data_IF_967401055702
#
_entry.id   IF_967401055702
#
_cell.length_a   1.000
_cell.length_b   1.000
_cell.length_c   1.000
_cell.angle_alpha   90.00
_cell.angle_beta   90.00
_cell.angle_gamma   90.00
#
_symmetry.space_group_name_H-M   'P 1'
#
loop_
_entity.id
_entity.type
_entity.pdbx_description
1 polymer ?
#
# COMPACT_ATOMS: atom_id res chain seq x y z
N UNK A 1 8.64 -12.21 -0.44
CA UNK A 1 7.89 -10.68 -0.86
C UNK A 1 8.22 -10.65 -2.39
N UNK A 2 9.54 -10.36 -2.71
CA UNK A 2 9.57 -10.11 -4.27
C UNK A 2 8.84 -10.93 -5.38
N UNK A 3 8.84 -12.12 -5.20
CA UNK A 3 8.13 -13.36 -5.94
C UNK A 3 7.00 -12.72 -6.51
N UNK A 4 6.11 -12.45 -5.37
CA UNK A 4 4.56 -12.07 -5.30
C UNK A 4 4.64 -10.73 -6.09
N UNK A 5 5.49 -9.83 -5.74
CA UNK A 5 5.96 -7.76 -6.93
C UNK A 5 6.01 -8.82 -7.91
N UNK A 6 6.94 -9.26 -8.37
CA UNK A 6 7.15 -9.55 -9.62
C UNK A 6 5.96 -9.99 -10.29
N UNK A 7 5.22 -11.14 -10.16
CA UNK A 7 4.20 -11.71 -10.09
C UNK A 7 3.11 -10.76 -10.96
N UNK A 8 2.58 -9.82 -9.75
CA UNK A 8 1.90 -9.15 -10.21
C UNK A 8 2.58 -7.55 -11.63
N UNK A 9 3.66 -7.51 -11.46
CA UNK A 9 4.84 -6.46 -12.36
C UNK A 9 4.07 -7.12 -13.92
N UNK A 10 4.26 -8.25 -14.10
CA UNK A 10 4.69 -9.17 -15.42
C UNK A 10 3.18 -8.82 -15.66
N UNK A 11 1.38 -8.84 -14.88
CA UNK A 11 0.71 -8.82 -15.20
C UNK A 11 0.49 -6.58 -15.57
N UNK A 12 1.13 -6.03 -14.77
CA UNK A 12 0.82 -4.84 -15.10
C UNK A 12 1.87 -4.37 -16.35
N UNK A 13 2.62 -4.60 -16.91
CA UNK A 13 3.81 -4.78 -17.83
C UNK A 13 3.10 -4.81 -19.06
N UNK A 14 2.18 -5.90 -18.82
CA UNK A 14 1.56 -6.78 -20.14
C UNK A 14 0.42 -6.02 -20.62
N UNK A 15 -0.03 -5.12 -19.62
CA UNK A 15 -1.31 -4.27 -19.95
C UNK A 15 -0.81 -2.59 -20.02
N UNK A 16 0.18 -2.70 -20.28
CA UNK A 16 1.35 -1.52 -20.39
C UNK A 16 1.00 -0.31 -19.44
N UNK A 17 1.25 -0.75 -17.81
CA UNK A 17 1.04 -0.12 -16.78
C UNK A 17 2.58 0.02 -16.65
N UNK A 18 3.09 1.37 -16.19
CA UNK A 18 4.36 1.25 -15.37
C UNK A 18 4.43 1.01 -13.61
N UNK A 19 5.31 0.63 -13.60
CA UNK A 19 5.54 0.00 -11.94
C UNK A 19 6.97 0.91 -11.73
N UNK A 20 6.85 0.87 -10.19
CA UNK A 20 8.43 1.07 -9.31
C UNK A 20 8.00 0.54 -8.60
N UNK A 21 9.31 -0.30 -7.78
CA UNK A 21 9.28 -1.07 -6.72
C UNK A 21 10.12 -0.16 -5.36
N UNK A 22 9.49 0.09 -4.94
CA UNK A 22 10.01 0.41 -3.60
C UNK A 22 10.49 -0.03 -2.50
N UNK A 23 11.91 -0.44 -1.87
CA UNK A 23 11.90 -1.86 -1.11
C UNK A 23 12.54 -0.86 -0.04
N UNK A 24 12.05 -1.16 0.92
CA UNK A 24 11.77 -0.59 2.63
C UNK A 24 13.31 -1.19 3.20
N UNK A 25 13.86 -1.88 2.24
CA UNK A 25 14.10 -3.31 3.68
C UNK A 25 15.55 -3.60 3.95
N UNK A 26 16.33 -2.35 3.75
CA UNK A 26 18.24 -2.14 3.69
C UNK A 26 18.22 -1.31 4.54
N UNK A 27 17.75 -0.59 5.28
CA UNK A 27 17.94 0.41 6.46
C UNK A 27 17.21 0.42 7.74
N UNK A 28 17.40 0.54 8.56
CA UNK A 28 16.85 1.23 10.01
C UNK A 28 15.51 2.41 9.65
N UNK A 29 14.85 1.79 9.53
CA UNK A 29 13.51 3.07 9.56
C UNK A 29 13.10 3.55 10.73
N UNK A 30 13.06 5.13 11.04
CA UNK A 30 12.46 5.44 12.31
C UNK A 30 11.19 5.51 12.63
N UNK A 31 10.42 5.10 13.65
CA UNK A 31 9.13 5.48 13.84
C UNK A 31 8.74 6.72 13.60
N UNK A 32 7.33 7.00 13.67
CA UNK A 32 6.62 8.48 13.93
C UNK A 32 7.22 9.12 14.87
N UNK A 33 7.68 9.69 15.17
CA UNK A 33 7.84 10.57 16.40
C UNK A 33 6.52 11.49 17.26
N UNK A 34 5.40 11.40 16.45
CA UNK A 34 4.59 12.20 16.17
C UNK A 34 4.97 14.15 16.47
N UNK A 35 5.62 14.70 15.99
CA UNK A 35 6.29 15.73 16.65
C UNK A 35 5.74 16.68 15.59
N UNK A 36 4.56 16.50 14.85
CA UNK A 36 3.56 17.36 14.18
C UNK A 36 4.38 18.10 13.07
N UNK A 37 5.34 18.26 12.21
CA UNK A 37 6.49 18.74 11.48
C UNK A 37 6.16 19.15 10.27
N UNK A 38 5.60 17.37 9.75
CA UNK A 38 4.84 17.51 8.43
C UNK A 38 3.59 18.35 8.91
N UNK A 39 2.40 18.46 9.39
CA UNK A 39 1.41 19.27 9.55
C UNK A 39 1.70 20.72 9.04
N UNK A 40 2.97 21.08 9.24
CA UNK A 40 3.13 22.46 8.72
C UNK A 40 4.22 22.41 7.54
N UNK A 41 4.63 21.63 7.52
CA UNK A 41 6.05 21.48 5.96
C UNK A 41 5.77 20.67 4.94
N UNK A 42 4.48 19.61 5.41
CA UNK A 42 3.91 18.52 4.56
C UNK A 42 5.36 17.26 4.19
N UNK A 43 6.07 17.84 4.84
CA UNK A 43 7.31 16.52 4.80
C UNK A 43 7.46 16.36 6.40
N UNK A 44 8.38 14.64 6.39
CA UNK A 44 8.69 14.18 7.64
C UNK A 44 9.74 14.80 7.75
N UNK A 45 10.12 15.35 9.03
CA UNK A 45 11.71 15.63 9.96
C UNK A 45 12.45 14.64 9.35
N UNK A 46 12.56 13.16 9.32
CA UNK A 46 13.87 11.83 8.77
C UNK A 46 13.73 12.60 7.06
N UNK A 47 14.85 12.60 6.77
CA UNK A 47 15.35 12.78 4.93
C UNK A 47 15.43 11.89 4.65
N UNK A 48 16.50 11.05 5.11
CA UNK A 48 17.50 9.94 4.77
C UNK A 48 17.06 8.51 4.00
N UNK A 49 15.83 8.12 4.65
CA UNK A 49 15.13 7.11 4.74
C UNK A 49 14.34 6.65 3.59
N UNK A 50 13.91 7.62 2.93
CA UNK A 50 13.12 7.50 1.37
C UNK A 50 11.57 7.75 1.54
N UNK A 51 11.00 8.24 3.30
CA UNK A 51 9.89 8.31 3.22
C UNK A 51 9.04 9.48 2.43
N UNK A 52 9.62 10.67 2.73
CA UNK A 52 9.40 12.06 1.72
C UNK A 52 9.69 11.77 0.50
N UNK A 53 10.37 11.40 -0.08
CA UNK A 53 10.51 10.74 -1.60
C UNK A 53 9.14 9.60 -2.02
N UNK A 54 9.07 8.79 -1.52
CA UNK A 54 7.84 8.00 -1.91
C UNK A 54 6.63 8.80 -1.64
N UNK A 55 6.50 9.80 -0.80
CA UNK A 55 5.24 10.46 -0.70
C UNK A 55 5.09 11.73 -1.65
N UNK A 56 6.31 11.95 -2.36
CA UNK A 56 6.11 13.08 -3.36
C UNK A 56 6.14 12.28 -4.53
N UNK A 57 6.85 10.98 -4.94
CA UNK A 57 5.89 10.14 -5.96
C UNK A 57 4.59 9.91 -5.88
N UNK A 58 4.04 9.41 -4.79
CA UNK A 58 2.83 9.28 -4.57
C UNK A 58 1.27 10.16 -5.37
N UNK A 59 2.55 11.46 -5.52
CA UNK A 59 1.39 12.13 -6.49
C UNK A 59 0.90 11.70 -7.47
N UNK A 60 1.77 11.27 -8.81
CA UNK A 60 1.62 10.93 -9.48
C UNK A 60 1.04 9.69 -9.72
N UNK A 61 1.23 8.90 -8.67
CA UNK A 61 0.62 7.24 -8.44
C UNK A 61 -0.27 7.53 -9.13
N UNK A 62 -0.95 6.24 -9.92
CA UNK A 62 -2.31 5.77 -10.09
C UNK A 62 -2.78 4.64 -8.85
N UNK A 63 -2.46 3.99 -8.12
CA UNK A 63 -2.20 2.84 -7.18
C UNK A 63 -1.20 2.41 -6.47
N UNK A 64 -1.59 1.51 -5.19
CA UNK A 64 -0.49 1.09 -4.32
C UNK A 64 -0.55 -0.12 -4.15
N UNK A 65 0.27 -0.71 -4.39
CA UNK A 65 0.26 -2.34 -3.29
C UNK A 65 1.49 -2.23 -2.62
N UNK A 66 1.37 -2.85 -0.90
CA UNK A 66 1.87 -2.65 -0.36
C UNK A 66 2.28 -4.36 0.23
N UNK A 67 3.57 -4.57 -0.15
CA UNK A 67 3.65 -6.10 0.45
C UNK A 67 4.72 -6.08 1.66
N UNK A 68 4.52 -7.20 2.32
CA UNK A 68 4.93 -7.28 3.78
C UNK A 68 5.31 -8.93 3.93
N UNK A 69 6.93 -9.55 4.31
CA UNK A 69 6.61 -10.58 5.11
C UNK A 69 6.48 -10.27 6.55
N UNK A 70 5.54 -11.64 6.64
CA UNK A 70 4.88 -11.92 7.88
C UNK A 70 6.18 -12.25 8.86
N UNK A 71 6.68 -11.45 10.19
CA UNK A 71 6.79 -11.78 11.56
C UNK A 71 6.23 -12.13 12.55
N UNK A 72 6.44 -13.42 13.37
CA UNK A 72 5.69 -13.23 14.57
C UNK A 72 4.06 -12.90 14.58
N UNK A 73 3.75 -13.67 13.34
CA UNK A 73 2.23 -13.84 12.76
C UNK A 73 1.48 -11.83 12.25
N UNK A 74 2.27 -11.27 12.42
CA UNK A 74 2.07 -10.02 11.79
C UNK A 74 2.93 -9.38 11.05
N UNK A 75 2.99 -8.14 9.89
CA UNK A 75 3.55 -7.45 9.19
C UNK A 75 5.13 -7.04 9.73
N UNK A 76 6.04 -6.92 8.77
CA UNK A 76 7.51 -6.28 9.64
C UNK A 76 6.85 -4.92 10.12
N UNK A 77 8.11 -5.05 11.28
CA UNK A 77 7.83 -3.46 11.60
C UNK A 77 7.68 -2.09 11.22
N UNK A 78 9.22 -2.93 10.06
CA UNK A 78 9.83 -1.68 9.35
C UNK A 78 8.78 -1.23 8.34
N UNK A 79 7.75 -2.12 7.39
CA UNK A 79 6.86 -1.22 7.03
C UNK A 79 5.57 -0.16 7.75
N UNK A 80 5.50 -0.26 8.86
CA UNK A 80 4.87 -0.10 9.35
C UNK A 80 5.61 1.55 9.74
N UNK A 81 6.71 1.29 10.47
CA UNK A 81 7.45 2.76 10.20
C UNK A 81 7.44 3.42 9.36
N UNK A 82 7.55 3.26 8.33
CA UNK A 82 7.72 3.84 6.81
C UNK A 82 6.17 4.21 6.33
N UNK A 83 5.05 3.31 6.88
CA UNK A 83 3.61 4.04 6.38
C UNK A 83 3.11 4.82 7.02
N UNK A 84 3.15 4.95 8.85
CA UNK A 84 2.94 5.88 9.85
C UNK A 84 3.25 6.98 9.38
N UNK A 85 4.43 6.92 9.02
CA UNK A 85 5.24 8.24 8.29
C UNK A 85 4.88 8.89 7.19
N UNK A 86 4.42 7.83 6.77
CA UNK A 86 4.31 8.13 4.86
C UNK A 86 2.76 8.80 5.12
N UNK A 87 1.80 8.40 5.62
CA UNK A 87 0.19 8.18 6.08
C UNK A 87 0.32 9.58 6.82
N UNK A 88 0.74 9.57 7.76
CA UNK A 88 0.39 10.81 8.71
C UNK A 88 1.27 12.24 8.46
N UNK A 89 1.68 12.17 7.10
CA UNK A 89 2.24 13.53 6.26
C UNK A 89 0.80 14.05 5.73
N UNK A 90 0.69 15.27 5.93
CA UNK A 90 -0.37 16.10 5.39
C UNK A 90 -0.22 16.01 3.84
N UNK A 91 0.56 15.64 3.27
CA UNK A 91 0.99 15.45 1.75
C UNK A 91 0.46 14.03 1.03
N UNK A 92 1.23 13.27 2.46
CA UNK A 92 0.79 11.92 2.36
C UNK A 92 -0.71 11.39 2.19
N UNK A 93 -1.35 11.68 3.01
CA UNK A 93 -3.03 11.66 3.54
C UNK A 93 -3.53 12.38 1.82
N UNK A 94 -3.25 13.04 1.55
CA UNK A 94 -3.98 13.40 0.18
C UNK A 94 -3.56 12.90 -1.13
N UNK A 95 -2.30 12.65 -0.98
CA UNK A 95 -1.54 11.93 -2.43
C UNK A 95 -2.38 10.62 -2.47
N UNK A 96 -2.88 9.94 -1.63
CA UNK A 96 -3.14 8.72 -1.51
C UNK A 96 -4.32 8.38 -1.66
N UNK A 97 -5.54 9.42 -1.25
CA UNK A 97 -6.99 9.46 -1.17
C UNK A 97 -7.37 9.30 -2.88
N UNK A 98 -8.36 8.12 -2.79
CA UNK A 98 -9.24 8.48 -3.73
C UNK A 98 -8.11 7.48 -5.00
N UNK A 99 -7.10 6.70 -4.65
CA UNK A 99 -6.31 5.76 -5.23
C UNK A 99 -6.47 4.10 -5.03
N UNK A 100 -6.84 3.11 -5.65
CA UNK A 100 -7.10 1.93 -5.35
C UNK A 100 -5.65 1.52 -4.93
N UNK A 101 -5.71 0.93 -3.36
CA UNK A 101 -5.04 0.08 -3.11
C UNK A 101 -5.08 -1.15 -2.47
N UNK A 102 -4.18 -1.98 -2.82
CA UNK A 102 -3.76 -3.14 -1.88
C UNK A 102 -2.78 -3.94 -1.51
N UNK A 103 -3.25 -4.57 -0.11
CA UNK A 103 -2.15 -5.01 0.85
C UNK A 103 -2.06 -6.53 -0.10
N UNK A 104 -0.87 -7.30 0.16
CA UNK A 104 0.13 -8.26 0.20
C UNK A 104 0.98 -8.90 1.13
N UNK A 105 0.29 -10.07 2.03
CA UNK A 105 1.03 -10.60 2.90
C UNK A 105 2.04 -11.88 2.47
N UNK A 106 2.87 -11.99 2.40
CA UNK A 106 3.72 -13.27 2.45
C UNK A 106 4.47 -14.36 3.40
N UNK A 107 3.91 -15.03 3.81
CA UNK A 107 4.62 -16.55 4.68
C UNK A 107 4.63 -17.42 4.37
N UNK A 108 5.58 -18.10 5.78
CA UNK A 108 5.82 -19.63 5.32
C UNK A 108 4.49 -20.41 5.55
N UNK A 109 3.65 -19.61 7.07
CA UNK A 109 2.31 -20.91 7.47
C UNK A 109 1.56 -19.62 7.96
N UNK A 110 1.49 -19.15 8.74
CA UNK A 110 0.77 -18.11 9.53
C UNK A 110 0.80 -17.01 9.66
N UNK A 111 -0.53 -16.46 9.89
CA UNK A 111 -0.43 -14.54 9.81
C UNK A 111 -0.69 -14.13 8.84
N UNK A 112 -0.85 -14.39 7.95
CA UNK A 112 -0.96 -13.48 6.79
C UNK A 112 -2.48 -12.87 6.56
N UNK A 113 -3.38 -13.51 7.29
CA UNK A 113 -4.56 -12.48 7.34
C UNK A 113 -4.99 -11.13 8.37
N UNK A 114 -3.68 -11.73 9.67
CA UNK A 114 -3.37 -10.49 10.18
C UNK A 114 -2.51 -9.45 9.74
N UNK A 115 -1.93 -10.15 8.86
CA UNK A 115 -0.65 -8.78 8.19
C UNK A 115 -1.77 -7.67 7.35
N UNK A 116 -2.69 -9.06 6.59
CA UNK A 116 -3.70 -7.85 5.66
C UNK A 116 -4.49 -6.95 6.08
N UNK A 117 -5.05 -7.30 6.88
CA UNK A 117 -5.91 -6.64 8.02
C UNK A 117 -5.63 -5.34 8.60
N UNK A 118 -4.35 -5.27 9.05
CA UNK A 118 -3.59 -4.45 9.83
C UNK A 118 -3.03 -3.59 8.68
N UNK A 119 -2.28 -4.29 7.23
CA UNK A 119 -2.52 -2.78 6.28
C UNK A 119 -3.45 -2.26 5.59
N UNK A 120 -4.87 -2.71 5.71
CA UNK A 120 -6.13 -2.44 4.38
C UNK A 120 -6.19 -1.21 5.92
N UNK A 121 -5.92 -1.06 7.40
CA UNK A 121 -6.73 0.38 7.90
C UNK A 121 -5.99 1.60 7.17
N UNK A 122 -4.72 1.56 6.39
CA UNK A 122 -3.79 2.74 5.75
C UNK A 122 -5.14 2.83 4.99
N UNK A 123 -5.37 2.39 3.83
CA UNK A 123 -6.37 2.44 2.64
C UNK A 123 -7.55 3.18 3.53
N UNK A 124 -8.08 2.42 4.26
CA UNK A 124 -9.56 2.68 5.21
C UNK A 124 -9.60 4.12 4.89
N UNK A 125 -8.45 4.70 6.19
CA UNK A 125 -8.58 5.80 6.69
C UNK A 125 -8.12 6.86 5.91
N UNK A 126 -7.30 6.55 4.95
CA UNK A 126 -7.12 6.83 3.72
C UNK A 126 -8.15 7.50 2.48
N UNK A 127 -9.11 7.11 2.73
CA UNK A 127 -10.60 6.70 1.80
C UNK A 127 -9.63 6.14 0.37
N UNK A 128 -8.93 5.16 0.55
CA UNK A 128 -8.28 4.30 -0.76
C UNK A 128 -9.65 3.52 -0.64
N UNK A 129 -9.56 3.12 -2.28
CA UNK A 129 -10.58 1.93 -2.72
C UNK A 129 -9.90 0.66 -2.58
N UNK A 130 -9.87 -0.44 -1.97
CA UNK A 130 -9.20 -1.49 -1.55
C UNK A 130 -9.71 -2.29 -2.55
N UNK A 131 -8.67 -2.66 -3.24
CA UNK A 131 -8.79 -3.99 -4.23
C UNK A 131 -8.01 -5.61 -3.69
N UNK A 132 -9.47 -6.21 -3.62
CA UNK A 132 -9.41 -7.39 -3.54
C UNK A 132 -9.08 -8.21 -4.93
N UNK A 133 -9.09 -9.63 -4.75
CA UNK A 133 -8.61 -10.32 -5.46
C UNK A 133 -9.66 -11.91 -5.55
N UNK A 134 -9.55 -12.85 -6.12
CA UNK A 134 -9.77 -14.20 -5.70
C UNK A 134 -10.05 -15.55 -4.78
N UNK A 135 -8.81 -14.80 -3.84
CA UNK A 135 -8.89 -15.20 -2.44
C UNK A 135 -8.31 -14.25 -1.59
N UNK A 136 -7.84 -13.83 -0.55
CA UNK A 136 -7.55 -13.34 0.03
C UNK A 136 -5.63 -13.01 -0.06
N UNK A 137 -5.27 -11.76 -0.35
CA UNK A 137 -4.00 -11.49 -1.27
C UNK A 137 -2.89 -11.74 -0.31
N UNK A 138 -2.41 -13.01 -0.69
CA UNK A 138 -1.48 -13.75 0.36
C UNK A 138 -0.52 -14.90 -0.91
N UNK A 139 0.59 -15.13 -0.61
CA UNK A 139 1.52 -15.72 -0.73
C UNK A 139 2.29 -16.82 0.34
N UNK A 140 2.58 -18.35 -0.01
CA UNK A 140 2.97 -18.94 1.29
C UNK A 140 4.45 -19.44 0.33
N UNK A 141 5.53 -19.16 1.27
CA UNK A 141 6.77 -19.85 1.20
C UNK A 141 7.65 -19.80 1.96
N UNK A 142 8.84 -20.52 2.36
CA UNK A 142 9.97 -20.35 3.37
C UNK A 142 10.92 -19.30 2.65
N UNK A 143 11.66 -19.81 1.52
CA UNK A 143 12.62 -19.34 0.77
C UNK A 143 11.93 -18.54 -0.78
N UNK A 144 12.63 -17.70 -1.56
CA UNK A 144 12.48 -16.89 -2.38
C UNK A 144 11.89 -17.99 -3.40
N UNK A 145 12.79 -19.34 -3.41
CA UNK A 145 12.32 -20.04 -4.43
C UNK A 145 11.67 -21.11 -4.26
N UNK A 146 10.64 -20.96 -2.75
CA UNK A 146 9.21 -21.52 -2.54
C UNK A 146 8.17 -21.03 -3.02
N UNK A 147 7.84 -19.37 -3.08
CA UNK A 147 7.11 -18.92 -3.01
C UNK A 147 6.14 -18.46 -4.53
N UNK A 148 7.27 -18.82 -5.51
CA UNK A 148 6.61 -19.32 -6.79
C UNK A 148 6.08 -20.64 -7.27
N UNK A 149 6.16 -21.45 -6.37
CA UNK A 149 5.21 -23.12 -6.40
C UNK A 149 4.03 -22.98 -5.85
N UNK A 150 3.45 -21.79 -5.21
CA UNK A 150 2.19 -21.33 -4.48
C UNK A 150 1.61 -21.25 -5.52
N UNK A 151 1.02 -21.99 -6.41
CA UNK A 151 0.47 -21.82 -7.66
C UNK A 151 -0.70 -21.32 -7.39
N UNK A 152 -1.66 -21.26 -6.00
CA UNK A 152 -2.90 -20.31 -5.78
C UNK A 152 -2.20 -19.07 -5.44
N UNK A 153 -1.21 -18.71 -4.54
CA UNK A 153 -0.94 -17.42 -4.20
C UNK A 153 -0.36 -16.71 -5.29
N UNK A 154 0.29 -17.18 -6.08
CA UNK A 154 0.91 -16.54 -7.70
C UNK A 154 -1.00 -16.52 -8.56
N UNK A 155 -1.47 -17.40 -8.45
CA UNK A 155 -3.01 -16.63 -9.26
C UNK A 155 -3.74 -15.42 -8.72
N UNK A 156 -4.03 -15.63 -7.36
CA UNK A 156 -4.22 -14.78 -6.63
C UNK A 156 -3.37 -13.26 -6.97
N UNK A 157 -2.37 -13.50 -6.84
CA UNK A 157 -1.50 -12.18 -7.27
C UNK A 157 -1.47 -11.90 -8.81
N UNK A 158 -2.01 -12.87 -9.64
CA UNK A 158 -2.48 -12.13 -11.00
C UNK A 158 -3.48 -11.50 -11.28
N UNK A 159 -4.40 -12.07 -10.34
CA UNK A 159 -5.90 -11.78 -10.56
C UNK A 159 -6.10 -10.19 -9.81
N UNK A 160 -5.41 -10.29 -8.64
CA UNK A 160 -5.10 -8.61 -8.04
C UNK A 160 -4.87 -8.09 -8.57
N UNK A 161 -3.53 -7.98 -9.59
CA UNK A 161 -3.20 -6.65 -10.52
C UNK A 161 -4.34 -6.54 -11.65
N UNK A 162 -4.74 -7.64 -12.10
CA UNK A 162 -5.73 -7.03 -12.82
C UNK A 162 -7.06 -6.68 -12.62
N UNK A 163 -7.39 -6.79 -11.32
CA UNK A 163 -8.56 -6.13 -10.52
C UNK A 163 -8.22 -4.98 -10.35
N UNK A 164 -6.96 -4.34 -9.91
CA UNK A 164 -6.41 -2.72 -9.87
C UNK A 164 -6.01 -2.28 -11.21
N UNK A 165 -5.90 -2.90 -12.17
CA UNK A 165 -5.75 -2.70 -13.91
C UNK A 165 -7.60 -2.17 -13.97
N UNK A 166 -8.19 -2.77 -13.91
CA UNK A 166 -10.04 -2.64 -13.87
C UNK A 166 -10.21 -1.32 -13.35
N UNK A 167 -9.62 -0.92 -12.20
CA UNK A 167 -10.33 -0.29 -10.88
C UNK A 167 -9.51 1.08 -11.58
N UNK A 168 -8.57 1.19 -11.66
CA UNK A 168 -7.79 2.52 -12.32
C UNK A 168 -8.36 2.64 -13.46
N UNK A 169 -8.53 1.81 -14.91
CA UNK A 169 -9.23 1.97 -16.07
C UNK A 169 -10.62 2.95 -15.29
N UNK A 170 -11.16 2.50 -14.75
CA UNK A 170 -12.71 2.61 -14.25
C UNK A 170 -12.22 4.31 -13.65
N UNK A 171 -11.46 4.37 -13.06
CA UNK A 171 -11.59 5.77 -12.12
C UNK A 171 -10.98 6.48 -13.59
N UNK A 172 -9.93 6.50 -14.24
CA UNK A 172 -9.94 7.31 -15.15
C UNK A 172 -10.69 7.63 -15.89
N UNK A 173 -11.74 6.43 -16.79
CA UNK A 173 -12.87 6.79 -17.34
C UNK A 173 -13.98 7.58 -16.30
N UNK A 174 -14.04 7.39 -15.69
CA UNK A 174 -14.49 8.39 -14.71
C UNK A 174 -14.43 9.96 -14.82
N UNK A 175 -13.30 10.05 -14.74
CA UNK A 175 -12.31 11.29 -14.80
C UNK A 175 -12.32 12.40 -15.74
N UNK A 176 -12.33 11.39 -16.85
CA UNK A 176 -12.61 12.00 -18.14
C UNK A 176 -14.16 11.96 -18.59
N UNK A 177 -15.17 11.73 -18.01
CA UNK A 177 -16.62 11.90 -18.05
C UNK A 177 -16.89 12.54 -17.17
N UNK A 178 -16.05 13.64 -16.59
CA UNK A 178 -16.50 14.37 -15.61
C UNK A 178 -16.93 13.88 -14.46
N UNK A 179 -16.82 12.87 -13.87
CA UNK A 179 -17.30 12.69 -12.62
C UNK A 179 -17.12 13.24 -11.59
N UNK A 180 -17.19 13.81 -10.57
CA UNK A 180 -16.45 14.40 -9.75
C UNK A 180 -16.58 13.34 -8.23
N UNK A 181 -15.22 13.81 -7.61
CA UNK A 181 -15.06 13.23 -6.89
C UNK A 181 -15.78 13.39 -5.42
N UNK A 182 -15.95 12.73 -4.83
CA UNK A 182 -17.65 12.75 -3.40
C UNK A 182 -16.51 14.19 -2.68
N UNK A 183 -17.61 15.07 -2.34
CA UNK A 183 -17.47 16.16 -1.58
C UNK A 183 -17.22 15.98 -0.18
N UNK A 184 -16.81 15.50 0.61
CA UNK A 184 -16.75 14.65 1.87
C UNK A 184 -16.39 15.77 3.09
N UNK A 185 -17.17 15.73 4.03
CA UNK A 185 -17.91 16.57 4.88
C UNK A 185 -16.10 17.03 5.56
N UNK A 186 -15.87 17.89 6.49
CA UNK A 186 -14.87 17.92 7.20
C UNK A 186 -14.75 17.16 8.55
N UNK A 187 -13.60 16.33 8.48
CA UNK A 187 -13.54 15.83 9.97
C UNK A 187 -13.60 16.33 11.23
N UNK A 188 -15.00 15.92 12.25
CA UNK A 188 -14.49 16.14 13.31
C UNK A 188 -13.83 15.26 13.96
N UNK A 189 -12.88 16.10 14.96
CA UNK A 189 -11.91 15.34 15.89
C UNK A 189 -12.62 15.37 17.08
N UNK A 190 -12.98 13.82 17.84
CA UNK A 190 -13.40 13.83 18.98
C UNK A 190 -12.41 13.49 19.86
N UNK A 191 -12.31 14.27 20.82
CA UNK A 191 -11.27 14.38 22.08
C UNK A 191 -12.26 13.95 23.57
N UNK A 192 -12.10 12.43 23.76
CA UNK A 192 -12.64 11.87 25.13
C UNK A 192 -12.10 12.41 26.61
N UNK A 193 -10.70 13.47 25.98
CA UNK A 193 -10.80 13.70 27.57
C UNK A 193 -11.46 15.37 27.96
N UNK A 194 -12.06 15.30 28.79
CA UNK A 194 -13.19 16.55 29.23
C UNK A 194 -12.12 16.93 30.57
#
# INVERSE_FOLDING_TARGET
TMAAIEEMEKVFRAEGIETEVIQVGGKPIADCLQCNVCGKTGKCVFTDDGVNEFVEKAKDADGFVFATPVYFAHPSGRIFDFLDRAFYSSNGYENFKFKPGAAVAIARRGGTTASLDALNKYFGIAQMPTAGSTYWNMVHGLTAEDAPKDEEGMQTMRNLAKNMIWMMRCFEAGKKAGVPYPDTEKQFCTNFIR
#
